data_IF_220716948131
#
_entry.id   IF_220716948131
#
_cell.length_a   1.000
_cell.length_b   1.000
_cell.length_c   1.000
_cell.angle_alpha   90.00
_cell.angle_beta   90.00
_cell.angle_gamma   90.00
#
_symmetry.space_group_name_H-M   'P 1'
#
loop_
_entity.id
_entity.type
_entity.pdbx_description
1 polymer ?
#
# COMPACT_ATOMS: atom_id res chain seq x y z
N UNK A 1 16.76 1.19 40.94
CA UNK A 1 15.95 0.65 41.46
C UNK A 1 14.53 0.36 40.88
N UNK A 2 14.75 -0.30 39.50
CA UNK A 2 13.92 -0.46 38.98
C UNK A 2 14.64 -1.89 38.08
N UNK A 3 13.88 -2.95 38.13
CA UNK A 3 14.57 -4.22 37.78
C UNK A 3 13.98 -4.24 36.60
N UNK A 4 14.99 -4.11 35.59
CA UNK A 4 15.55 -4.97 34.14
C UNK A 4 15.73 -6.07 34.69
N UNK A 5 14.65 -7.65 34.34
CA UNK A 5 15.20 -9.12 34.03
C UNK A 5 14.01 -9.94 33.52
N UNK A 6 14.28 -10.30 32.49
CA UNK A 6 13.82 -11.30 31.93
C UNK A 6 12.63 -11.06 30.99
N UNK A 7 12.60 -10.79 29.81
CA UNK A 7 11.78 -11.32 28.52
C UNK A 7 12.58 -11.79 27.42
N UNK A 8 13.47 -12.67 27.92
CA UNK A 8 14.65 -13.72 26.46
C UNK A 8 14.40 -15.19 27.38
N UNK A 9 13.21 -15.14 27.14
CA UNK A 9 13.06 -16.92 27.15
C UNK A 9 11.88 -17.49 26.39
N UNK A 10 11.84 -16.73 25.30
CA UNK A 10 10.52 -17.75 23.78
C UNK A 10 11.66 -18.52 23.55
N UNK A 11 12.35 -19.26 24.11
CA UNK A 11 12.82 -20.70 23.37
C UNK A 11 12.35 -21.41 22.52
N UNK A 12 12.31 -21.67 21.21
CA UNK A 12 11.88 -22.26 19.76
C UNK A 12 11.58 -23.62 20.48
N UNK A 13 10.54 -23.80 20.90
CA UNK A 13 10.13 -25.19 21.02
C UNK A 13 9.84 -25.67 19.49
N UNK A 14 10.43 -26.78 19.60
CA UNK A 14 10.62 -27.78 18.31
C UNK A 14 9.50 -28.42 18.32
N UNK A 15 9.25 -28.73 17.04
CA UNK A 15 7.58 -29.25 16.85
C UNK A 15 7.62 -30.53 17.25
N UNK A 16 7.11 -31.33 18.21
CA UNK A 16 6.70 -32.33 18.47
C UNK A 16 6.26 -33.85 17.04
N UNK A 17 7.02 -33.67 16.19
CA UNK A 17 6.92 -34.87 15.22
C UNK A 17 7.64 -35.91 15.72
N UNK A 18 6.66 -36.84 15.86
CA UNK A 18 6.95 -38.38 16.41
C UNK A 18 6.71 -38.23 17.98
N UNK A 19 5.48 -38.86 18.40
CA UNK A 19 5.64 -40.01 19.65
C UNK A 19 5.30 -41.36 18.49
N UNK A 20 6.50 -41.35 17.69
CA UNK A 20 6.55 -43.06 17.57
C UNK A 20 7.39 -43.60 18.87
N UNK A 21 6.72 -43.55 20.11
CA UNK A 21 7.22 -44.59 21.23
C UNK A 21 6.45 -45.46 21.45
N UNK A 22 7.13 -46.70 20.79
CA UNK A 22 6.78 -48.26 21.20
C UNK A 22 6.16 -48.37 23.01
N UNK A 23 4.89 -48.28 22.66
CA UNK A 23 4.02 -48.13 24.32
C UNK A 23 4.23 -49.72 24.33
N UNK A 24 4.97 -50.47 24.52
CA UNK A 24 5.19 -51.89 25.02
C UNK A 24 4.10 -52.41 25.96
N UNK A 25 3.19 -52.81 25.39
CA UNK A 25 1.91 -53.08 26.15
C UNK A 25 0.77 -52.30 26.44
N UNK A 26 -0.14 -52.29 25.67
CA UNK A 26 -1.72 -51.64 25.97
C UNK A 26 -2.07 -51.50 27.06
N UNK A 27 -1.32 -50.08 27.55
CA UNK A 27 -1.61 -49.86 28.70
C UNK A 27 -2.29 -48.40 28.91
N UNK A 28 -3.76 -48.89 29.97
CA UNK A 28 -4.44 -46.94 29.41
C UNK A 28 -3.91 -46.35 30.31
N UNK A 29 -3.83 -45.06 30.16
CA UNK A 29 -3.69 -43.93 30.85
C UNK A 29 -4.27 -42.82 31.39
N UNK A 30 -4.31 -42.29 32.73
CA UNK A 30 -5.05 -41.77 33.29
C UNK A 30 -5.39 -39.92 33.18
N UNK A 31 -5.85 -39.11 32.91
CA UNK A 31 -5.75 -37.80 32.10
C UNK A 31 -5.10 -37.22 32.81
N UNK A 32 -4.28 -36.99 33.90
CA UNK A 32 -2.94 -37.15 34.95
C UNK A 32 -1.94 -37.16 34.02
N UNK A 33 -1.81 -38.66 33.56
CA UNK A 33 -0.23 -38.99 33.13
C UNK A 33 -0.54 -38.26 31.71
N UNK A 34 -1.56 -38.81 31.01
CA UNK A 34 -1.31 -37.87 29.27
C UNK A 34 -1.04 -36.16 29.31
N UNK A 35 -1.93 -35.92 30.25
CA UNK A 35 -1.32 -34.12 30.47
C UNK A 35 0.11 -33.98 31.09
N UNK A 36 1.05 -35.23 31.49
CA UNK A 36 2.39 -35.03 31.94
C UNK A 36 3.39 -35.21 30.54
N UNK A 37 2.41 -36.27 29.51
CA UNK A 37 3.16 -37.18 28.32
C UNK A 37 2.99 -35.88 27.89
N UNK A 38 1.70 -35.02 27.76
CA UNK A 38 1.40 -33.80 26.40
C UNK A 38 1.05 -32.61 27.28
N UNK A 39 1.75 -31.59 26.75
CA UNK A 39 2.00 -30.47 27.42
C UNK A 39 -0.05 -29.16 27.25
N UNK A 40 -0.29 -30.70 27.18
CA UNK A 40 -2.37 -30.22 27.26
C UNK A 40 -3.04 -30.43 28.99
N UNK A 41 -3.64 -29.44 29.40
CA UNK A 41 -3.97 -29.91 30.91
C UNK A 41 -5.21 -30.97 31.03
N UNK A 42 -5.07 -31.78 31.80
CA UNK A 42 -6.42 -32.11 32.50
C UNK A 42 -7.69 -31.74 32.00
N UNK A 43 -7.85 -30.47 32.11
CA UNK A 43 -8.96 -29.56 31.99
C UNK A 43 -9.25 -29.31 30.44
N UNK A 44 -8.16 -29.33 29.95
CA UNK A 44 -8.68 -29.05 28.43
C UNK A 44 -8.90 -30.43 27.76
N UNK A 45 -8.23 -32.01 28.14
CA UNK A 45 -8.80 -33.08 28.11
C UNK A 45 -10.08 -33.41 28.23
N UNK A 46 -10.74 -32.87 29.06
CA UNK A 46 -12.06 -32.79 29.67
C UNK A 46 -13.11 -32.27 28.86
N UNK A 47 -12.73 -31.04 28.00
CA UNK A 47 -12.82 -29.75 27.86
C UNK A 47 -13.43 -30.47 26.10
N UNK A 48 -12.17 -31.04 25.50
CA UNK A 48 -12.05 -32.29 24.15
C UNK A 48 -13.56 -32.97 24.21
N UNK A 49 -13.45 -33.71 25.47
CA UNK A 49 -13.96 -35.05 25.68
C UNK A 49 -15.65 -34.69 25.65
N UNK A 50 -15.85 -33.45 26.58
CA UNK A 50 -17.50 -32.99 26.89
C UNK A 50 -18.14 -32.26 25.62
N UNK A 51 -17.05 -31.91 24.61
CA UNK A 51 -17.01 -31.73 22.72
C UNK A 51 -17.46 -32.63 21.95
N UNK A 52 -17.09 -34.06 22.02
CA UNK A 52 -16.95 -35.30 21.61
C UNK A 52 -15.31 -35.27 20.17
N UNK A 53 -14.54 -34.22 20.64
CA UNK A 53 -13.40 -34.45 19.89
C UNK A 53 -12.78 -35.56 20.36
N UNK A 54 -12.27 -35.70 21.60
CA UNK A 54 -11.45 -36.80 21.83
C UNK A 54 -12.35 -38.22 23.31
N UNK A 55 -12.82 -38.87 22.81
CA UNK A 55 -13.82 -39.88 23.20
C UNK A 55 -13.31 -41.02 24.17
N UNK A 56 -12.33 -40.98 24.93
CA UNK A 56 -11.60 -41.79 25.69
C UNK A 56 -12.97 -42.79 26.49
N UNK A 57 -11.70 -44.06 26.83
CA UNK A 57 -13.10 -44.92 27.57
C UNK A 57 -13.22 -45.02 28.62
N UNK A 58 -14.04 -45.16 29.39
CA UNK A 58 -14.49 -45.35 30.97
C UNK A 58 -13.84 -46.97 31.39
N UNK A 59 -13.20 -46.97 32.63
CA UNK A 59 -12.78 -47.92 33.29
C UNK A 59 -14.04 -48.93 33.75
N UNK A 60 -15.11 -48.71 33.33
CA UNK A 60 -16.38 -49.92 33.70
C UNK A 60 -16.92 -49.79 34.79
N UNK A 61 -17.94 -50.15 35.13
CA UNK A 61 -18.91 -50.83 36.02
C UNK A 61 -18.06 -51.55 37.05
N UNK A 62 -17.99 -51.90 38.81
CA UNK A 62 -17.14 -52.08 39.89
C UNK A 62 -15.57 -51.89 40.04
N UNK A 63 -15.49 -50.36 38.64
CA UNK A 63 -13.97 -50.50 39.28
C UNK A 63 -14.08 -48.87 39.87
N UNK A 64 -13.24 -49.04 40.93
CA UNK A 64 -13.33 -47.47 42.12
C UNK A 64 -13.07 -46.72 41.09
N UNK A 65 -14.01 -45.45 40.69
CA UNK A 65 -13.77 -44.10 40.61
C UNK A 65 -14.48 -44.06 39.24
N UNK A 66 -14.86 -45.31 38.82
CA UNK A 66 -15.19 -45.39 37.12
C UNK A 66 -14.77 -44.03 36.35
N UNK A 67 -13.07 -43.96 35.99
CA UNK A 67 -11.86 -43.29 35.90
C UNK A 67 -12.34 -43.13 34.02
N UNK A 68 -12.14 -42.22 33.12
CA UNK A 68 -12.12 -42.29 31.46
C UNK A 68 -10.13 -42.50 31.49
N UNK A 69 -9.84 -43.16 30.94
CA UNK A 69 -8.74 -43.98 30.53
C UNK A 69 -7.91 -44.29 29.03
N UNK A 70 -7.11 -43.29 28.73
CA UNK A 70 -6.56 -43.00 27.11
C UNK A 70 -5.93 -44.45 26.62
N UNK A 71 -6.02 -44.38 25.96
CA UNK A 71 -5.64 -45.74 24.25
C UNK A 71 -4.76 -45.22 24.05
N UNK A 72 -3.81 -46.10 23.29
CA UNK A 72 -2.57 -45.07 22.33
C UNK A 72 -3.76 -44.47 21.26
N UNK A 73 -4.78 -45.61 20.41
CA UNK A 73 -5.39 -44.38 19.21
C UNK A 73 -5.92 -43.10 19.93
N UNK A 74 -6.22 -42.97 21.13
CA UNK A 74 -6.93 -41.87 21.85
C UNK A 74 -5.30 -40.62 21.70
N UNK A 75 -4.21 -40.95 22.28
CA UNK A 75 -2.91 -40.34 21.97
C UNK A 75 -2.58 -39.99 20.63
N UNK A 76 -2.90 -41.04 19.51
CA UNK A 76 -2.55 -40.90 18.42
C UNK A 76 -3.39 -39.27 17.69
N UNK A 77 -4.96 -39.96 17.94
CA UNK A 77 -5.82 -38.72 17.91
C UNK A 77 -5.20 -37.18 18.34
N UNK A 78 -5.18 -37.55 20.11
CA UNK A 78 -4.80 -36.31 20.64
C UNK A 78 -3.52 -35.50 19.95
N UNK A 79 -2.61 -36.32 19.42
CA UNK A 79 -1.51 -35.75 18.67
C UNK A 79 -1.82 -35.28 17.24
N UNK A 80 -2.50 -35.73 16.55
CA UNK A 80 -3.43 -34.82 15.35
C UNK A 80 -4.06 -33.92 15.30
N UNK A 81 -5.10 -33.65 16.51
CA UNK A 81 -6.21 -32.76 17.52
C UNK A 81 -4.93 -31.17 17.52
N UNK A 82 -3.69 -31.53 18.22
CA UNK A 82 -3.04 -30.84 18.77
C UNK A 82 -1.90 -29.95 17.83
N UNK A 83 -1.56 -30.47 16.42
CA UNK A 83 -0.79 -30.39 15.13
C UNK A 83 -2.16 -29.65 14.23
N UNK A 84 -2.97 -29.49 14.36
CA UNK A 84 -4.01 -29.04 13.79
C UNK A 84 -3.95 -27.73 14.40
N UNK A 85 -4.41 -27.57 15.37
CA UNK A 85 -4.77 -26.84 16.32
C UNK A 85 -3.38 -25.27 15.96
N UNK A 86 -2.35 -26.18 16.43
CA UNK A 86 -1.04 -25.34 15.93
C UNK A 86 -0.59 -24.64 14.53
N UNK A 87 -1.41 -25.06 13.83
CA UNK A 87 -1.96 -24.54 12.12
C UNK A 87 -2.70 -23.62 11.96
N UNK A 88 -3.63 -23.64 13.27
CA UNK A 88 -4.22 -22.14 13.66
C UNK A 88 -5.85 -22.53 13.10
N UNK A 89 -6.11 -23.91 13.32
CA UNK A 89 -7.75 -24.66 13.64
C UNK A 89 -8.38 -24.13 14.66
N UNK A 90 -9.68 -23.97 14.69
CA UNK A 90 -10.46 -23.66 15.54
C UNK A 90 -10.70 -25.48 16.53
N UNK A 91 -10.95 -25.57 17.22
CA UNK A 91 -11.97 -26.92 17.39
C UNK A 91 -13.20 -27.46 17.06
N UNK A 92 -13.76 -26.39 16.55
CA UNK A 92 -14.84 -26.89 15.68
C UNK A 92 -14.43 -27.60 14.24
N UNK A 93 -13.68 -26.74 13.34
CA UNK A 93 -12.45 -26.89 12.25
C UNK A 93 -11.92 -28.76 12.22
N UNK A 94 -11.38 -28.78 13.78
CA UNK A 94 -10.99 -29.48 13.91
C UNK A 94 -11.92 -30.89 14.01
N UNK A 95 -12.73 -30.90 14.67
CA UNK A 95 -14.09 -31.94 15.06
C UNK A 95 -14.24 -31.98 13.13
N UNK A 96 -14.44 -31.44 12.46
CA UNK A 96 -15.08 -31.86 10.91
C UNK A 96 -13.93 -32.50 10.25
N UNK A 97 -12.37 -32.35 10.26
CA UNK A 97 -11.56 -32.78 9.56
C UNK A 97 -10.46 -34.09 10.53
N UNK A 98 -10.98 -33.82 11.49
CA UNK A 98 -10.22 -35.10 12.27
C UNK A 98 -10.65 -36.65 11.92
N UNK A 99 -11.35 -36.89 11.51
CA UNK A 99 -11.63 -38.41 10.78
C UNK A 99 -12.36 -38.39 9.29
N UNK A 100 -11.73 -37.29 8.71
CA UNK A 100 -11.86 -37.29 6.98
C UNK A 100 -10.55 -37.84 6.40
N UNK A 101 -10.52 -37.75 5.21
CA UNK A 101 -9.66 -38.27 4.57
C UNK A 101 -8.36 -37.09 3.96
N UNK A 102 -7.30 -37.68 3.87
CA UNK A 102 -6.38 -36.30 3.84
C UNK A 102 -6.69 -35.26 2.56
N UNK A 103 -7.20 -35.67 1.64
CA UNK A 103 -7.77 -34.72 1.00
C UNK A 103 -8.77 -33.73 1.09
N UNK A 104 -9.92 -34.18 2.12
CA UNK A 104 -10.27 -32.99 2.87
C UNK A 104 -9.68 -31.77 3.86
N UNK A 105 -8.86 -33.06 4.72
CA UNK A 105 -7.83 -31.64 5.49
C UNK A 105 -7.05 -31.41 4.65
N UNK A 106 -6.51 -31.31 3.53
CA UNK A 106 -5.48 -30.77 2.49
C UNK A 106 -6.61 -29.51 1.91
N UNK A 107 -7.78 -29.67 1.57
CA UNK A 107 -8.83 -28.77 0.77
C UNK A 107 -8.87 -27.83 2.08
N UNK A 108 -9.48 -27.82 3.39
CA UNK A 108 -9.51 -27.31 4.28
C UNK A 108 -8.09 -26.21 4.69
N UNK A 109 -7.23 -26.80 4.47
CA UNK A 109 -5.68 -26.23 5.05
C UNK A 109 -5.89 -24.79 3.65
N UNK A 110 -5.79 -25.13 3.30
CA UNK A 110 -6.17 -24.70 1.64
C UNK A 110 -6.44 -23.38 1.44
N UNK A 111 -8.01 -23.36 1.72
CA UNK A 111 -9.30 -22.75 2.25
C UNK A 111 -8.39 -21.72 3.25
N UNK A 112 -7.98 -22.22 4.65
CA UNK A 112 -7.21 -21.16 5.32
C UNK A 112 -5.91 -20.82 4.84
N UNK A 113 -4.96 -21.07 4.16
CA UNK A 113 -3.57 -20.75 3.71
C UNK A 113 -4.80 -19.40 2.88
N UNK A 114 -5.42 -19.39 1.78
CA UNK A 114 -5.77 -18.44 1.48
C UNK A 114 -6.71 -17.61 2.05
N UNK A 115 -7.01 -17.61 3.34
CA UNK A 115 -7.60 -16.89 3.87
C UNK A 115 -6.22 -15.90 5.08
N UNK A 116 -5.76 -16.14 5.23
CA UNK A 116 -4.60 -16.30 6.12
C UNK A 116 -3.85 -15.08 5.10
N UNK A 117 -3.20 -15.32 4.07
CA UNK A 117 -2.92 -14.71 2.88
C UNK A 117 -3.51 -13.05 2.44
N UNK A 118 -5.07 -13.22 2.48
CA UNK A 118 -6.03 -12.18 2.18
C UNK A 118 -5.79 -11.49 3.28
N UNK A 119 -5.40 -12.09 5.15
CA UNK A 119 -5.30 -10.59 5.64
C UNK A 119 -3.74 -10.08 5.61
N UNK A 120 -2.79 -11.07 5.32
CA UNK A 120 -1.71 -10.52 5.33
C UNK A 120 -1.38 -9.51 4.29
N UNK A 121 -1.98 -9.22 3.02
CA UNK A 121 -2.26 -8.36 1.99
C UNK A 121 -3.53 -7.17 2.73
N UNK A 122 -4.36 -7.45 3.16
CA UNK A 122 -5.06 -6.58 4.09
C UNK A 122 -4.21 -5.21 4.87
N UNK A 123 -3.23 -6.16 5.86
CA UNK A 123 -2.07 -6.02 6.90
C UNK A 123 -1.65 -4.77 5.78
N UNK A 124 -0.86 -5.25 4.84
CA UNK A 124 0.57 -4.78 4.04
C UNK A 124 -0.62 -3.20 3.40
N UNK A 125 -1.92 -3.48 3.16
CA UNK A 125 -1.95 -2.62 2.35
C UNK A 125 -2.12 -1.52 3.05
N UNK A 126 -3.02 -1.72 4.59
CA UNK A 126 -2.96 -0.69 5.67
C UNK A 126 -2.13 -0.54 6.13
N UNK A 127 -0.42 -1.06 6.23
CA UNK A 127 0.51 -0.54 6.67
C UNK A 127 1.49 0.19 5.38
N UNK A 128 1.24 0.63 4.19
CA UNK A 128 1.41 0.83 3.22
C UNK A 128 0.74 2.58 3.19
N UNK A 129 -0.36 2.30 3.35
CA UNK A 129 -1.39 3.16 3.83
C UNK A 129 -1.23 4.14 4.78
N UNK A 130 -0.87 3.56 5.80
CA UNK A 130 -0.09 4.67 6.95
C UNK A 130 0.98 5.37 7.05
N UNK A 131 2.03 4.36 5.59
CA UNK A 131 3.44 5.19 5.23
C UNK A 131 2.75 6.35 4.56
N UNK A 132 2.22 6.19 3.63
CA UNK A 132 2.32 7.20 2.91
C UNK A 132 1.15 8.23 3.70
N UNK A 133 0.68 8.06 4.59
CA UNK A 133 -0.22 9.08 4.89
C UNK A 133 1.15 9.72 5.73
N UNK A 134 2.26 9.10 6.61
CA UNK A 134 3.24 9.77 7.13
C UNK A 134 4.03 10.24 6.09
N UNK A 135 3.86 10.04 4.77
CA UNK A 135 4.95 10.48 3.45
C UNK A 135 4.25 11.69 3.06
N UNK A 136 2.99 11.81 2.90
CA UNK A 136 1.91 12.93 2.46
C UNK A 136 2.00 13.91 3.78
N UNK A 137 1.75 13.26 4.19
CA UNK A 137 1.55 14.69 5.82
C UNK A 137 0.19 14.21 5.87
N UNK A 138 -0.41 12.97 5.80
CA UNK A 138 -1.65 12.86 6.10
C UNK A 138 -1.70 11.78 7.48
N UNK A 139 -1.65 12.53 8.65
CA UNK A 139 -2.06 11.75 10.16
C UNK A 139 -2.85 12.77 11.01
N UNK A 140 -4.33 12.44 11.47
CA UNK A 140 -4.89 13.47 12.06
C UNK A 140 -4.41 13.88 13.32
N UNK A 141 -3.54 14.02 13.84
CA UNK A 141 -2.47 14.66 14.98
C UNK A 141 -1.52 15.47 14.12
N UNK A 142 -0.77 15.39 13.35
CA UNK A 142 0.54 15.65 13.25
C UNK A 142 1.57 15.66 11.51
N UNK A 143 1.68 15.97 10.62
CA UNK A 143 1.72 17.59 11.25
C UNK A 143 3.47 18.35 11.71
N UNK A 144 3.80 17.24 12.27
CA UNK A 144 5.12 17.48 12.99
C UNK A 144 6.23 16.24 11.70
N UNK A 145 6.78 16.75 10.56
CA UNK A 145 7.44 17.62 10.94
C UNK A 145 7.76 18.10 9.32
N UNK A 146 6.63 18.17 8.53
CA UNK A 146 6.46 18.83 7.10
C UNK A 146 5.10 18.94 6.90
N UNK A 147 3.76 18.71 7.79
CA UNK A 147 2.98 19.21 7.55
C UNK A 147 1.51 18.71 6.36
N UNK A 148 0.70 18.66 6.51
CA UNK A 148 -0.54 18.82 5.62
C UNK A 148 -0.45 19.83 4.47
N UNK A 149 -0.10 20.58 4.83
CA UNK A 149 -0.12 22.12 3.93
C UNK A 149 0.11 21.86 2.33
N UNK A 150 1.21 20.70 2.21
CA UNK A 150 2.19 20.49 1.33
C UNK A 150 0.81 19.53 0.35
N UNK A 151 0.23 19.00 0.71
CA UNK A 151 -1.50 17.91 0.22
C UNK A 151 -1.95 19.22 -0.15
N UNK A 152 -2.71 19.74 0.94
CA UNK A 152 -3.60 20.89 0.78
C UNK A 152 -3.27 21.96 -0.14
N UNK A 153 -2.11 22.21 -0.23
CA UNK A 153 -1.26 23.44 -1.46
C UNK A 153 -1.30 22.81 -2.77
N UNK A 154 -1.30 21.24 -2.65
CA UNK A 154 -1.76 20.44 -4.26
C UNK A 154 -3.12 20.66 -4.61
N UNK A 155 -3.76 20.24 -3.66
CA UNK A 155 -5.41 19.91 -3.54
C UNK A 155 -6.21 21.55 -4.59
N UNK A 156 -5.34 22.45 -3.33
CA UNK A 156 -6.26 24.23 -3.70
C UNK A 156 -5.66 24.20 -5.08
N UNK A 157 -4.61 24.18 -5.05
CA UNK A 157 -4.15 24.28 -6.19
C UNK A 157 -4.86 23.50 -7.57
N UNK A 158 -5.04 22.09 -7.62
CA UNK A 158 -5.69 21.11 -8.83
C UNK A 158 -7.22 21.53 -8.81
N UNK A 159 -7.70 22.23 -7.64
CA UNK A 159 -9.19 22.44 -7.52
C UNK A 159 -9.38 24.08 -8.48
N UNK A 160 -8.60 24.60 -8.19
CA UNK A 160 -8.92 26.10 -9.27
C UNK A 160 -8.49 25.97 -10.28
N UNK A 161 -7.99 24.58 -11.00
CA UNK A 161 -7.89 24.38 -12.86
C UNK A 161 -9.24 23.99 -13.64
N UNK A 162 -9.44 25.25 -14.71
CA UNK A 162 -10.32 24.48 -15.10
C UNK A 162 -10.82 22.91 -15.84
N UNK A 163 -10.02 21.88 -15.76
CA UNK A 163 -10.52 20.63 -15.97
C UNK A 163 -10.79 20.02 -15.02
N UNK A 164 -10.61 20.41 -13.81
CA UNK A 164 -11.15 20.04 -12.32
C UNK A 164 -12.78 20.07 -12.59
N UNK A 165 -12.76 21.77 -12.80
CA UNK A 165 -13.94 22.15 -13.26
C UNK A 165 -15.18 21.05 -14.63
N UNK A 166 -14.60 21.05 -15.32
CA UNK A 166 -14.90 20.83 -16.35
C UNK A 166 -15.41 18.77 -15.91
N UNK A 167 -14.12 18.01 -15.36
CA UNK A 167 -14.31 16.96 -14.59
C UNK A 167 -16.02 16.86 -13.72
N UNK A 168 -16.02 18.00 -12.52
CA UNK A 168 -16.83 18.19 -12.03
C UNK A 168 -18.18 18.49 -12.46
N UNK A 169 -18.29 18.33 -13.81
CA UNK A 169 -19.98 18.60 -14.60
C UNK A 169 -19.80 17.92 -15.39
N UNK A 170 -19.00 17.19 -15.83
CA UNK A 170 -18.91 16.12 -16.78
C UNK A 170 -20.53 15.05 -16.49
N UNK A 171 -20.32 14.65 -15.72
CA UNK A 171 -21.49 13.38 -15.14
C UNK A 171 -22.79 14.29 -15.52
N UNK A 172 -23.34 15.65 -15.65
CA UNK A 172 -24.46 16.13 -15.80
C UNK A 172 -24.30 16.50 -17.37
N UNK A 173 -22.87 16.35 -17.73
CA UNK A 173 -22.86 17.18 -19.25
C UNK A 173 -22.92 15.74 -19.96
N UNK A 174 -22.86 14.58 -19.54
CA UNK A 174 -23.02 13.62 -20.48
C UNK A 174 -24.44 13.59 -21.32
N UNK A 175 -24.71 13.19 -22.70
CA UNK A 175 -25.69 13.24 -23.50
C UNK A 175 -26.83 12.48 -23.13
N UNK A 176 -26.54 11.35 -23.27
CA UNK A 176 -27.81 10.38 -22.48
C UNK A 176 -27.55 9.56 -21.49
N UNK A 177 -28.41 9.02 -20.49
CA UNK A 177 -28.45 8.47 -19.17
C UNK A 177 -28.00 6.64 -19.80
N UNK A 178 -27.50 6.69 -21.11
CA UNK A 178 -27.46 5.04 -21.52
C UNK A 178 -26.18 5.26 -21.39
N UNK A 179 -25.67 6.12 -22.17
CA UNK A 179 -23.62 6.33 -21.77
C UNK A 179 -23.39 6.88 -20.61
N UNK A 180 -23.78 6.98 -19.62
CA UNK A 180 -23.52 7.20 -18.03
C UNK A 180 -23.66 6.04 -17.78
N UNK A 181 -24.43 5.22 -18.25
CA UNK A 181 -24.42 3.57 -17.20
C UNK A 181 -23.41 3.03 -18.03
N UNK A 182 -23.10 2.92 -18.85
CA UNK A 182 -22.00 2.25 -20.28
C UNK A 182 -20.65 2.91 -18.97
N UNK A 183 -20.76 4.13 -19.09
CA UNK A 183 -19.13 4.37 -17.88
C UNK A 183 -19.05 4.44 -16.66
N UNK A 184 -20.53 4.15 -15.58
CA UNK A 184 -20.24 3.80 -14.69
C UNK A 184 -20.18 2.01 -14.25
N UNK A 185 -20.85 1.96 -15.42
CA UNK A 185 -20.34 -0.10 -15.58
C UNK A 185 -19.15 -0.24 -15.91
N UNK A 186 -18.37 0.41 -16.66
CA UNK A 186 -16.78 0.64 -16.91
C UNK A 186 -15.85 0.83 -15.56
N UNK A 187 -16.27 2.03 -15.23
CA UNK A 187 -15.68 2.17 -13.42
C UNK A 187 -15.31 0.75 -12.84
N UNK A 188 -16.81 0.66 -12.34
CA UNK A 188 -17.40 0.02 -12.08
C UNK A 188 -16.54 -1.79 -11.32
N UNK A 189 -16.46 -2.14 -12.81
CA UNK A 189 -15.58 -3.07 -13.58
C UNK A 189 -13.96 -3.38 -12.97
N UNK A 190 -13.38 -1.70 -13.21
CA UNK A 190 -12.10 -1.55 -12.75
C UNK A 190 -12.00 -1.50 -11.01
N UNK A 191 -12.78 -1.24 -10.68
CA UNK A 191 -13.22 -0.39 -8.99
C UNK A 191 -13.07 -2.55 -8.72
N UNK A 192 -14.00 -2.89 -9.19
CA UNK A 192 -13.94 -4.81 -8.80
C UNK A 192 -12.51 -5.57 -8.90
N UNK A 193 -12.02 -5.16 -10.23
CA UNK A 193 -10.98 -5.85 -10.37
C UNK A 193 -9.69 -5.00 -9.75
N UNK A 194 -9.81 -3.80 -9.15
CA UNK A 194 -9.25 -3.29 -7.72
C UNK A 194 -9.27 -4.04 -6.64
N UNK A 195 -9.96 -4.07 -6.38
CA UNK A 195 -10.72 -5.05 -4.94
C UNK A 195 -10.42 -6.46 -4.88
N UNK A 196 -9.97 -6.76 -6.20
CA UNK A 196 -9.71 -8.09 -6.09
C UNK A 196 -8.30 -8.65 -6.30
N UNK A 197 -7.61 -7.67 -6.45
CA UNK A 197 -6.35 -7.51 -6.70
C UNK A 197 -5.46 -8.07 -5.41
N UNK A 198 -5.85 -6.65 -4.74
CA UNK A 198 -5.22 -6.80 -3.31
C UNK A 198 -3.68 -6.72 -3.37
N UNK A 199 -3.07 -7.08 -2.20
CA UNK A 199 -1.44 -6.85 -1.88
C UNK A 199 -0.92 -8.09 -2.28
N UNK A 200 -1.33 -9.27 -2.70
CA UNK A 200 -0.69 -9.99 -3.85
C UNK A 200 -0.53 -9.92 -5.31
N UNK A 201 -1.35 -9.51 -6.02
CA UNK A 201 -1.30 -8.74 -6.95
C UNK A 201 0.69 -7.92 -7.70
N UNK A 202 1.16 -7.41 -6.48
CA UNK A 202 2.48 -6.80 -6.15
C UNK A 202 2.29 -5.73 -7.43
N UNK A 203 3.38 -4.97 -7.77
CA UNK A 203 3.35 -3.42 -7.61
C UNK A 203 2.86 -2.70 -9.24
N UNK A 204 3.16 -3.96 -9.86
CA UNK A 204 2.96 -4.25 -11.67
C UNK A 204 1.64 -3.82 -11.84
N UNK A 205 0.96 -4.84 -10.52
CA UNK A 205 -1.11 -4.51 -10.98
C UNK A 205 -1.41 -3.17 -10.65
N UNK A 206 -1.13 -2.36 -9.83
CA UNK A 206 -1.35 -0.98 -9.37
C UNK A 206 -0.76 -0.48 -10.40
N UNK A 207 0.14 -0.46 -11.35
CA UNK A 207 0.39 0.35 -12.50
C UNK A 207 -0.43 0.12 -13.66
N UNK A 208 -0.92 -1.37 -13.67
CA UNK A 208 -2.23 -1.61 -14.57
C UNK A 208 -3.70 -1.11 -14.14
N UNK A 209 -3.94 -0.61 -13.21
CA UNK A 209 -4.86 -0.78 -12.88
C UNK A 209 -5.15 0.60 -13.07
N UNK A 210 -4.18 1.48 -12.75
CA UNK A 210 -3.80 3.26 -12.32
C UNK A 210 -4.28 3.60 -13.90
N UNK A 211 -3.44 2.68 -14.70
CA UNK A 211 -3.51 2.59 -16.44
C UNK A 211 -5.01 2.76 -17.02
N UNK A 212 -5.58 1.73 -16.03
CA UNK A 212 -7.02 1.56 -17.03
C UNK A 212 -8.33 2.64 -16.04
N UNK A 213 -8.04 2.56 -15.27
CA UNK A 213 -8.47 4.14 -14.49
C UNK A 213 -8.34 5.45 -15.31
N UNK A 214 -6.66 5.57 -16.06
CA UNK A 214 -6.58 6.63 -16.97
C UNK A 214 -6.86 6.81 -18.23
N UNK A 215 -7.37 5.15 -19.07
CA UNK A 215 -8.10 5.08 -19.85
C UNK A 215 -9.22 5.59 -20.29
N UNK A 216 -9.85 4.88 -18.99
CA UNK A 216 -11.52 5.49 -18.22
C UNK A 216 -11.74 7.08 -18.80
N UNK A 217 -10.76 7.55 -17.60
CA UNK A 217 -10.96 9.27 -17.61
C UNK A 217 -10.69 9.91 -19.36
N UNK A 218 -9.34 9.28 -19.84
CA UNK A 218 -9.82 9.57 -20.89
C UNK A 218 -10.76 9.55 -22.04
N UNK A 219 -11.22 8.44 -22.48
CA UNK A 219 -12.02 7.95 -22.91
C UNK A 219 -13.51 8.71 -22.40
N UNK A 220 -13.69 8.92 -21.28
CA UNK A 220 -14.81 9.47 -20.78
C UNK A 220 -15.24 10.51 -20.31
N UNK A 221 -14.27 11.00 -19.97
CA UNK A 221 -14.36 12.20 -19.09
C UNK A 221 -13.70 13.46 -19.52
N UNK A 222 -12.07 13.31 -20.01
CA UNK A 222 -11.45 14.39 -20.68
C UNK A 222 -10.05 13.75 -21.01
N UNK A 223 -9.12 14.57 -21.68
CA UNK A 223 -7.63 14.03 -22.41
C UNK A 223 -6.96 13.69 -20.88
N UNK A 224 -6.17 12.55 -20.50
CA UNK A 224 -5.41 12.65 -19.15
C UNK A 224 -3.85 13.69 -19.55
N UNK A 225 -4.15 13.78 -20.64
CA UNK A 225 -2.59 14.64 -20.69
C UNK A 225 -2.46 16.56 -20.87
N UNK A 226 -3.55 16.39 -20.61
CA UNK A 226 -4.21 17.89 -19.69
C UNK A 226 -3.55 17.95 -18.29
N UNK A 227 -4.22 16.57 -17.38
CA UNK A 227 -4.55 17.12 -16.13
C UNK A 227 -3.23 16.14 -15.50
N UNK A 228 -2.75 15.47 -15.82
CA UNK A 228 -1.70 14.72 -14.85
C UNK A 228 -1.71 13.64 -13.97
N UNK A 229 -1.47 12.58 -13.31
CA UNK A 229 -1.46 11.46 -12.42
C UNK A 229 -2.20 11.68 -11.89
N UNK A 230 -1.36 13.15 -10.85
CA UNK A 230 -2.02 13.89 -9.56
C UNK A 230 -3.39 14.91 -9.89
N UNK A 231 -3.79 15.21 -11.01
CA UNK A 231 -4.86 16.01 -11.13
C UNK A 231 -5.84 15.43 -10.98
N UNK A 232 -5.81 13.85 -11.56
CA UNK A 232 -6.71 12.69 -11.37
C UNK A 232 -7.27 12.54 -9.75
N UNK A 233 -5.77 12.67 -8.96
CA UNK A 233 -6.05 12.44 -7.51
C UNK A 233 -7.00 13.57 -7.05
N UNK A 234 -7.19 14.81 -7.10
CA UNK A 234 -7.60 15.82 -6.29
C UNK A 234 -9.39 15.91 -6.34
N UNK A 235 -9.71 14.86 -7.55
CA UNK A 235 -11.18 14.37 -7.66
C UNK A 235 -11.91 13.62 -7.34
N UNK A 236 -11.48 12.84 -5.92
CA UNK A 236 -11.74 11.80 -5.27
C UNK A 236 -11.97 12.39 -4.27
N UNK A 237 -11.30 13.47 -3.71
CA UNK A 237 -11.57 13.63 -2.18
C UNK A 237 -12.95 14.77 -2.11
N UNK A 238 -13.26 15.02 -3.03
CA UNK A 238 -14.55 15.61 -3.10
C UNK A 238 -16.14 14.42 -3.42
N UNK A 239 -16.67 14.31 -2.34
CA UNK A 239 -17.95 13.71 -2.19
C UNK A 239 -18.89 13.94 -3.93
N UNK A 240 -18.44 13.12 -4.92
CA UNK A 240 -19.17 13.17 -5.86
C UNK A 240 -19.76 11.68 -6.89
N UNK A 241 -20.14 11.65 -7.57
CA UNK A 241 -20.74 10.36 -8.30
C UNK A 241 -19.54 9.43 -8.92
N UNK A 242 -18.60 10.08 -9.17
CA UNK A 242 -17.44 8.94 -9.26
C UNK A 242 -17.24 7.74 -7.74
N UNK A 243 -16.75 8.85 -6.80
CA UNK A 243 -16.26 8.41 -5.34
C UNK A 243 -17.21 7.65 -4.81
N UNK A 244 -18.75 7.88 -5.47
CA UNK A 244 -19.40 6.91 -4.73
C UNK A 244 -19.87 5.82 -5.64
N UNK A 245 -19.47 5.61 -6.86
CA UNK A 245 -19.51 4.58 -7.77
C UNK A 245 -18.33 3.55 -7.23
N UNK A 246 -17.08 4.28 -6.70
CA UNK A 246 -15.90 3.78 -6.28
C UNK A 246 -16.31 2.83 -4.86
N UNK A 247 -16.56 3.30 -3.72
CA UNK A 247 -17.58 3.10 -2.87
C UNK A 247 -18.20 2.18 -3.02
N UNK A 248 -19.52 2.16 -3.85
CA UNK A 248 -20.04 1.29 -3.93
C UNK A 248 -19.67 0.15 -4.71
N UNK A 249 -18.41 0.15 -5.97
CA UNK A 249 -18.01 -1.09 -6.45
C UNK A 249 -17.30 -1.99 -5.50
N UNK A 250 -16.32 -1.31 -4.83
CA UNK A 250 -15.54 -1.52 -4.37
C UNK A 250 -15.84 -1.71 -2.76
N UNK A 251 -16.04 -1.09 -1.78
CA UNK A 251 -16.60 -1.01 -0.57
C UNK A 251 -15.66 -0.07 0.18
N UNK A 252 -16.26 0.05 1.83
CA UNK A 252 -15.22 0.77 2.61
C UNK A 252 -14.19 1.47 2.20
N UNK A 253 -14.13 2.55 2.11
CA UNK A 253 -12.56 3.30 1.93
C UNK A 253 -11.38 3.32 0.29
N UNK A 254 -12.57 2.88 -0.36
CA UNK A 254 -11.93 1.94 -1.51
C UNK A 254 -11.53 3.36 -2.41
N UNK A 255 -11.91 4.65 -2.38
CA UNK A 255 -11.41 5.69 -2.91
C UNK A 255 -10.28 6.02 -2.36
N UNK A 256 -9.82 5.74 -1.15
CA UNK A 256 -8.40 5.67 -0.63
C UNK A 256 -7.26 5.14 -0.89
N UNK A 257 -7.94 4.05 -1.21
CA UNK A 257 -6.81 2.98 -1.71
C UNK A 257 -6.86 3.22 -3.57
N UNK A 258 -7.28 3.73 -3.88
CA UNK A 258 -7.07 3.99 -5.35
C UNK A 258 -6.12 5.31 -5.55
N UNK A 259 -6.91 6.44 -4.86
CA UNK A 259 -6.25 7.55 -4.80
C UNK A 259 -4.84 7.45 -4.09
N UNK A 260 -4.53 6.51 -3.52
CA UNK A 260 -2.90 5.99 -2.96
C UNK A 260 -1.93 5.27 -4.14
N UNK A 261 -3.00 4.10 -4.72
CA UNK A 261 -2.09 3.99 -6.71
C UNK A 261 -1.54 4.57 -7.09
N UNK A 262 -2.26 5.73 -7.17
CA UNK A 262 -2.21 6.61 -8.28
C UNK A 262 -0.69 7.41 -8.13
N UNK A 263 -0.45 7.75 -6.40
CA UNK A 263 0.21 8.29 -5.97
C UNK A 263 1.41 7.53 -6.00
N UNK A 264 1.06 6.35 -5.92
CA UNK A 264 2.27 5.44 -5.85
C UNK A 264 3.12 5.70 -7.73
N UNK A 265 1.99 5.11 -8.34
CA UNK A 265 2.43 4.79 -9.52
C UNK A 265 2.78 6.07 -9.94
N UNK A 266 2.87 7.36 -9.74
CA UNK A 266 3.15 8.67 -9.93
C UNK A 266 4.74 8.89 -9.37
N UNK A 267 4.80 8.33 -7.99
CA UNK A 267 6.31 8.29 -7.50
C UNK A 267 6.88 7.90 -8.05
N UNK A 268 6.80 6.25 -8.37
CA UNK A 268 7.93 5.49 -9.03
C UNK A 268 8.17 6.25 -10.69
N UNK A 269 6.94 6.31 -11.06
CA UNK A 269 6.95 6.47 -12.76
C UNK A 269 8.01 7.95 -12.60
N UNK A 270 7.71 9.27 -11.71
CA UNK A 270 8.29 10.45 -11.47
C UNK A 270 9.85 10.33 -11.47
N UNK A 271 10.39 9.27 -10.32
CA UNK A 271 11.45 9.17 -9.61
C UNK A 271 12.19 8.52 -10.97
N UNK A 272 12.12 7.39 -11.81
CA UNK A 272 12.46 6.92 -13.02
C UNK A 272 12.72 7.83 -13.82
N UNK A 273 12.03 8.70 -14.45
CA UNK A 273 11.83 9.40 -15.09
C UNK A 273 13.09 10.66 -14.75
N UNK A 274 12.83 11.30 -13.81
CA UNK A 274 13.49 12.69 -12.82
C UNK A 274 14.98 12.59 -12.78
N UNK A 275 15.51 10.91 -12.61
CA UNK A 275 17.15 10.38 -12.18
C UNK A 275 18.49 10.96 -13.01
N UNK A 276 17.71 10.59 -14.71
CA UNK A 276 18.51 11.54 -15.69
C UNK A 276 18.84 13.06 -15.33
N UNK A 277 17.66 13.59 -15.69
CA UNK A 277 17.81 15.10 -15.50
C UNK A 277 18.65 15.23 -13.98
N UNK A 278 17.70 14.67 -12.97
CA UNK A 278 18.65 15.37 -11.68
C UNK A 278 19.55 14.83 -11.66
N UNK A 279 20.38 14.01 -12.01
CA UNK A 279 21.85 13.65 -11.87
C UNK A 279 22.65 14.62 -13.06
N UNK A 280 22.28 15.20 -13.97
CA UNK A 280 22.76 16.40 -14.85
C UNK A 280 22.71 17.50 -14.02
N UNK A 281 21.76 17.78 -13.29
CA UNK A 281 21.83 19.16 -12.41
C UNK A 281 23.05 19.37 -11.48
N UNK A 282 23.00 17.84 -10.82
CA UNK A 282 24.30 17.37 -9.47
C UNK A 282 25.60 17.65 -10.46
N UNK A 283 25.76 17.01 -11.51
CA UNK A 283 27.60 16.85 -12.10
C UNK A 283 27.50 18.18 -12.31
N UNK A 284 27.40 19.07 -12.62
CA UNK A 284 27.49 20.28 -13.16
C UNK A 284 27.46 21.36 -12.36
N UNK A 285 26.71 21.29 -10.51
CA UNK A 285 26.23 22.17 -9.39
C UNK A 285 27.41 21.55 -8.23
N UNK A 286 28.42 22.28 -7.94
CA UNK A 286 29.34 22.76 -6.96
C UNK A 286 28.24 23.13 -5.76
N UNK A 287 28.00 22.36 -4.97
CA UNK A 287 27.40 22.55 -3.97
C UNK A 287 27.79 23.46 -2.71
N UNK A 288 27.89 24.72 -2.42
CA UNK A 288 28.07 25.89 -1.10
C UNK A 288 27.30 25.50 0.30
N UNK A 289 27.90 24.98 1.02
CA UNK A 289 27.70 25.39 2.55
C UNK A 289 26.28 26.32 2.32
N UNK A 290 25.61 25.49 3.57
CA UNK A 290 24.24 26.28 3.79
C UNK A 290 24.59 26.83 4.66
N UNK A 291 23.40 28.47 4.27
CA UNK A 291 23.96 29.93 5.35
C UNK A 291 22.24 29.43 6.10
N UNK A 292 22.21 29.43 7.13
CA UNK A 292 20.46 29.73 7.91
C UNK A 292 19.45 30.39 7.48
N UNK A 293 18.36 30.17 7.28
CA UNK A 293 17.16 31.09 6.45
C UNK A 293 17.31 32.38 6.43
N UNK A 294 16.87 33.07 5.25
CA UNK A 294 17.46 34.31 4.57
C UNK A 294 18.81 34.74 3.83
N UNK A 295 19.58 33.68 3.47
CA UNK A 295 20.80 33.94 2.65
C UNK A 295 21.17 33.31 1.83
N UNK A 296 20.85 33.32 0.37
CA UNK A 296 20.98 32.51 -0.87
C UNK A 296 22.43 31.73 -0.68
N UNK A 297 22.31 30.26 -0.47
CA UNK A 297 23.67 29.66 -1.42
C UNK A 297 23.09 29.14 -2.47
N UNK A 298 23.95 30.46 -3.77
CA UNK A 298 23.35 30.14 -4.92
C UNK A 298 24.29 28.83 -5.46
N UNK A 299 23.73 27.66 -6.33
CA UNK A 299 24.67 26.81 -6.63
C UNK A 299 24.66 27.48 -7.94
N UNK A 300 26.18 26.97 -8.34
CA UNK A 300 26.53 27.68 -9.69
C UNK A 300 26.10 26.49 -10.52
N UNK A 301 24.66 26.56 -10.91
CA UNK A 301 23.88 25.63 -12.23
C UNK A 301 23.99 26.70 -13.38
N UNK A 302 25.52 27.55 -13.48
CA UNK A 302 25.44 27.92 -14.82
C UNK A 302 26.12 27.61 -16.42
N UNK A 303 25.89 25.89 -15.85
CA UNK A 303 26.00 25.45 -17.19
C UNK A 303 24.59 25.44 -17.70
N UNK A 304 25.08 25.45 -19.10
CA UNK A 304 23.48 25.52 -20.37
C UNK A 304 23.36 24.43 -19.81
N UNK A 305 23.89 22.82 -20.13
CA UNK A 305 22.91 22.01 -19.55
C UNK A 305 22.37 21.27 -18.27
N UNK A 306 22.89 21.82 -17.36
CA UNK A 306 22.36 21.95 -15.76
C UNK A 306 20.77 22.81 -15.56
N UNK A 307 20.83 23.73 -16.52
CA UNK A 307 20.24 24.94 -17.04
C UNK A 307 18.71 24.15 -17.45
N UNK A 308 19.00 23.74 -18.58
CA UNK A 308 17.90 22.94 -19.51
C UNK A 308 17.44 21.65 -18.46
N UNK A 309 18.29 20.57 -17.77
CA UNK A 309 17.64 19.55 -17.28
C UNK A 309 17.06 19.94 -16.22
N UNK A 310 17.11 21.49 -15.53
CA UNK A 310 16.20 21.95 -14.91
C UNK A 310 14.77 22.29 -15.46
N UNK A 311 14.53 23.03 -16.01
CA UNK A 311 13.61 23.37 -17.03
C UNK A 311 13.00 22.43 -17.84
N UNK A 312 13.15 21.15 -18.06
CA UNK A 312 12.81 19.81 -18.22
C UNK A 312 12.34 19.08 -17.21
N UNK A 313 13.09 18.92 -15.77
CA UNK A 313 12.77 18.25 -14.69
C UNK A 313 11.19 19.59 -14.23
N UNK A 314 11.10 20.69 -14.32
CA UNK A 314 10.20 21.41 -13.74
C UNK A 314 9.17 21.01 -15.06
N UNK A 315 9.35 21.01 -15.98
CA UNK A 315 8.23 20.18 -17.30
C UNK A 315 7.11 19.13 -17.10
N UNK A 316 8.77 18.32 -16.94
CA UNK A 316 7.90 16.41 -16.21
C UNK A 316 7.15 17.20 -14.96
N UNK A 317 7.39 17.57 -13.95
CA UNK A 317 6.48 18.01 -13.03
C UNK A 317 5.36 18.29 -13.51
N UNK A 318 5.33 19.54 -14.23
CA UNK A 318 4.03 20.06 -14.97
C UNK A 318 2.79 19.34 -15.17
N UNK A 319 3.70 17.82 -16.35
CA UNK A 319 3.07 16.98 -16.97
C UNK A 319 2.59 15.99 -16.02
N UNK A 320 3.05 15.63 -15.06
CA UNK A 320 2.50 14.50 -14.06
C UNK A 320 1.91 14.80 -13.22
N UNK A 321 1.59 16.13 -13.02
CA UNK A 321 0.42 16.98 -11.84
C UNK A 321 -0.78 17.76 -12.78
N UNK A 322 -0.28 18.11 -13.62
CA UNK A 322 -1.09 19.19 -14.37
C UNK A 322 -1.02 20.23 -13.87
N UNK A 323 0.31 20.67 -13.40
CA UNK A 323 0.69 21.95 -12.78
C UNK A 323 0.39 23.19 -14.11
N UNK A 324 0.92 22.86 -15.20
CA UNK A 324 0.58 23.52 -16.21
C UNK A 324 -0.26 24.68 -16.17
N UNK A 325 -1.86 24.39 -16.01
CA UNK A 325 -3.12 24.91 -15.27
C UNK A 325 -2.85 26.08 -14.57
N UNK A 326 -1.91 26.08 -14.04
CA UNK A 326 -1.32 27.05 -12.75
C UNK A 326 -0.90 28.46 -13.44
N UNK A 327 -0.94 28.23 -14.61
CA UNK A 327 -0.23 29.46 -15.35
C UNK A 327 -1.02 29.83 -16.88
N UNK A 328 -1.84 29.14 -16.57
CA UNK A 328 -2.91 29.63 -17.72
C UNK A 328 -4.44 29.99 -17.07
N UNK A 329 -4.92 31.64 -17.85
CA UNK A 329 -5.92 32.03 -17.43
C UNK A 329 -6.91 31.50 -16.96
N UNK A 330 -7.23 32.11 -15.72
CA UNK A 330 -7.64 33.07 -15.48
C UNK A 330 -6.36 33.63 -14.37
N UNK A 331 -5.52 32.70 -13.73
CA UNK A 331 -4.51 32.90 -12.96
C UNK A 331 -3.47 33.99 -13.20
N UNK A 332 -3.26 34.91 -12.12
CA UNK A 332 -2.19 36.00 -12.73
C UNK A 332 -1.20 35.38 -12.90
N UNK A 333 -0.38 36.04 -13.96
CA UNK A 333 1.13 34.99 -14.20
C UNK A 333 2.42 34.86 -13.24
N UNK A 334 2.40 35.94 -12.20
CA UNK A 334 2.99 36.10 -11.09
C UNK A 334 2.67 34.62 -10.15
N UNK A 335 1.65 34.82 -9.85
CA UNK A 335 1.06 34.11 -8.79
C UNK A 335 0.75 32.47 -9.65
N UNK A 336 0.51 32.27 -10.39
CA UNK A 336 0.63 30.84 -11.16
C UNK A 336 1.92 30.22 -10.99
N UNK A 337 3.14 31.42 -11.37
CA UNK A 337 4.40 30.64 -10.95
C UNK A 337 5.46 30.99 -9.69
N UNK A 338 4.44 31.20 -8.50
CA UNK A 338 5.16 31.16 -7.55
C UNK A 338 4.06 29.44 -7.04
N UNK A 339 3.05 29.84 -7.46
CA UNK A 339 2.21 28.21 -7.14
C UNK A 339 2.88 27.53 -7.81
N UNK A 340 3.68 27.04 -8.77
CA UNK A 340 4.11 26.29 -9.58
C UNK A 340 5.14 25.73 -8.92
N UNK A 341 6.00 26.83 -8.75
CA UNK A 341 7.25 26.45 -7.96
C UNK A 341 7.52 25.68 -6.72
N UNK A 342 5.92 26.13 -5.89
CA UNK A 342 5.63 25.24 -4.51
C UNK A 342 5.32 24.07 -5.09
N UNK A 343 4.43 23.96 -6.22
CA UNK A 343 4.29 22.36 -6.96
C UNK A 343 5.26 21.32 -6.99
N UNK A 344 6.00 22.49 -7.27
CA UNK A 344 7.64 21.23 -7.88
C UNK A 344 8.36 21.00 -6.65
N UNK A 345 8.75 21.96 -5.67
CA UNK A 345 9.31 21.25 -4.42
C UNK A 345 9.03 20.58 -3.94
N UNK A 346 6.96 20.59 -3.87
CA UNK A 346 6.52 19.44 -3.24
C UNK A 346 6.57 18.03 -3.69
N UNK A 347 6.53 17.73 -4.97
CA UNK A 347 7.00 16.42 -5.64
C UNK A 347 8.23 15.91 -5.60
N UNK A 348 9.18 17.07 -5.23
CA UNK A 348 10.46 16.72 -5.27
C UNK A 348 10.72 16.13 -3.75
N UNK A 349 10.07 16.85 -2.84
CA UNK A 349 10.70 16.52 -1.06
C UNK A 349 9.52 14.94 -1.05
N UNK A 350 8.71 14.95 -1.87
CA UNK A 350 8.14 13.35 -1.35
C UNK A 350 8.62 12.46 -2.27
N UNK A 351 9.62 12.54 -3.60
CA UNK A 351 10.27 11.66 -3.78
C UNK A 351 11.45 11.32 -2.91
N UNK A 352 11.79 12.77 -2.00
CA UNK A 352 13.01 12.50 -1.38
C UNK A 352 12.32 11.26 0.15
N UNK A 353 11.03 12.07 0.74
CA UNK A 353 10.64 11.25 1.46
C UNK A 353 10.51 9.56 1.20
N UNK A 354 9.99 9.49 0.09
CA UNK A 354 9.85 8.30 -0.56
C UNK A 354 10.94 7.19 -0.48
N UNK A 355 12.00 7.64 -1.08
CA UNK A 355 13.41 7.28 -1.15
C UNK A 355 14.17 7.04 -0.09
N UNK A 356 14.08 7.68 0.99
CA UNK A 356 14.30 7.35 2.94
C UNK A 356 13.51 6.02 3.59
N UNK A 357 12.59 5.84 2.71
CA UNK A 357 11.76 4.71 3.18
C UNK A 357 11.92 3.29 2.37
N UNK A 358 12.81 2.53 3.05
CA UNK A 358 13.26 1.20 2.48
C UNK A 358 12.09 0.46 2.08
N UNK A 359 10.55 0.33 3.01
CA UNK A 359 9.77 -0.97 2.48
C UNK A 359 9.15 -0.01 1.84
N UNK A 360 8.88 1.02 1.90
CA UNK A 360 8.02 1.78 0.60
C UNK A 360 8.66 1.08 -0.45
N UNK A 361 9.53 2.01 -1.05
CA UNK A 361 10.99 1.35 -1.70
C UNK A 361 10.86 0.30 -2.47
N UNK A 362 10.89 -1.07 -1.72
CA UNK A 362 11.13 -2.78 -1.56
C UNK A 362 9.56 -2.85 -2.61
N UNK A 363 8.37 -1.62 -1.96
CA UNK A 363 6.73 -2.45 -2.55
C UNK A 363 7.44 -1.71 -4.47
N UNK A 364 7.57 -0.31 -4.47
CA UNK A 364 7.29 0.57 -5.37
C UNK A 364 8.42 -0.18 -6.45
N UNK A 365 9.58 -0.46 -6.34
CA UNK A 365 10.25 -0.32 -7.06
C UNK A 365 11.51 -1.78 -6.59
N UNK A 366 10.78 -3.07 -6.47
CA UNK A 366 11.58 -4.30 -5.67
C UNK A 366 12.79 -4.27 -6.47
N UNK A 367 13.03 -4.19 -8.01
CA UNK A 367 14.13 -4.35 -8.36
C UNK A 367 15.17 -3.62 -8.42
N UNK A 368 14.94 -1.89 -7.79
CA UNK A 368 16.01 -1.13 -7.49
C UNK A 368 16.41 -0.11 -8.72
N UNK A 369 15.23 0.36 -10.33
CA UNK A 369 15.57 0.18 -10.75
C UNK A 369 15.33 2.30 -11.40
N UNK A 370 14.89 2.95 -10.18
CA UNK A 370 14.68 4.19 -9.93
C UNK A 370 15.96 5.07 -10.26
N UNK A 371 16.93 4.36 -9.96
CA UNK A 371 18.31 5.26 -10.00
C UNK A 371 18.49 6.56 -9.70
N UNK A 372 17.54 7.36 -8.67
CA UNK A 372 17.10 8.50 -8.35
C UNK A 372 18.08 8.29 -7.13
N UNK A 373 19.43 9.44 -7.04
CA UNK A 373 20.05 9.59 -6.10
C UNK A 373 19.11 11.10 -4.75
N UNK A 374 19.20 10.31 -3.73
CA UNK A 374 18.42 11.15 -2.60
C UNK A 374 19.37 12.18 -2.08
N UNK A 375 20.92 12.36 -2.61
CA UNK A 375 21.50 13.49 -2.26
C UNK A 375 21.49 14.23 -3.02
N UNK A 376 21.14 13.89 -4.36
CA UNK A 376 21.11 15.62 -5.36
C UNK A 376 19.64 16.14 -5.82
N UNK A 377 18.85 15.51 -5.34
CA UNK A 377 17.64 16.11 -5.35
C UNK A 377 17.59 17.66 -4.44
N UNK A 378 18.21 18.44 -3.24
CA UNK A 378 18.23 19.07 -2.67
C UNK A 378 18.67 20.32 -3.85
N UNK A 379 19.98 19.90 -4.51
CA UNK A 379 20.34 20.92 -5.46
C UNK A 379 19.69 20.66 -6.90
N UNK A 380 19.00 19.77 -7.36
CA UNK A 380 17.33 19.64 -8.29
C UNK A 380 16.40 21.03 -7.88
N UNK A 381 15.97 20.67 -6.34
CA UNK A 381 15.05 21.58 -6.35
C UNK A 381 15.41 23.18 -6.33
N UNK A 382 16.65 23.53 -5.98
CA UNK A 382 16.89 24.96 -5.76
C UNK A 382 16.91 25.52 -7.55
N UNK A 383 17.23 24.40 -8.59
CA UNK A 383 17.42 24.58 -9.83
C UNK A 383 16.29 24.63 -10.83
N UNK A 384 15.51 23.78 -9.91
CA UNK A 384 14.13 23.95 -10.79
C UNK A 384 13.37 25.49 -10.09
N UNK A 385 13.42 25.59 -8.95
CA UNK A 385 12.62 27.02 -8.63
C UNK A 385 13.21 28.12 -9.50
N UNK A 386 14.31 28.23 -9.11
CA UNK A 386 15.34 29.15 -10.68
C UNK A 386 14.85 29.12 -11.74
N UNK A 387 14.60 27.85 -12.62
CA UNK A 387 13.88 27.91 -13.82
C UNK A 387 12.78 28.67 -14.04
N UNK A 388 11.40 27.79 -12.67
CA UNK A 388 10.39 28.36 -12.74
C UNK A 388 10.33 30.28 -12.42
N UNK A 389 10.72 30.73 -11.89
CA UNK A 389 11.32 32.17 -11.97
C UNK A 389 11.74 32.57 -13.10
N UNK A 390 12.72 32.29 -13.47
CA UNK A 390 13.06 32.66 -14.72
C UNK A 390 12.25 32.28 -15.96
N UNK A 391 11.17 32.01 -15.65
CA UNK A 391 9.87 30.97 -16.37
C UNK A 391 10.24 30.01 -17.44
N UNK A 392 10.84 28.77 -17.45
CA UNK A 392 10.87 27.95 -17.18
C UNK A 392 9.38 27.03 -17.10
N UNK A 393 8.83 26.45 -18.37
CA UNK A 393 7.64 25.54 -18.34
C UNK A 393 6.54 26.84 -18.88
N UNK A 394 6.90 27.87 -19.66
CA UNK A 394 5.94 28.61 -19.78
C UNK A 394 5.49 28.34 -21.20
N UNK A 395 5.96 27.64 -22.24
CA UNK A 395 5.76 27.22 -23.78
C UNK A 395 4.48 26.13 -23.53
N UNK A 396 3.34 26.33 -24.44
CA UNK A 396 2.26 25.38 -24.22
C UNK A 396 2.68 24.25 -25.14
N UNK A 397 1.82 22.93 -24.70
CA UNK A 397 2.48 21.85 -24.99
C UNK A 397 2.43 21.88 -27.07
N UNK A 398 1.83 23.24 -27.40
CA UNK A 398 2.64 23.01 -29.04
C UNK A 398 3.81 23.42 -28.98
N UNK A 399 4.61 23.98 -28.71
CA UNK A 399 5.90 24.26 -28.42
C UNK A 399 7.07 23.25 -28.81
N UNK A 400 6.42 21.96 -28.16
CA UNK A 400 7.54 20.91 -27.83
C UNK A 400 6.93 20.04 -28.81
N UNK A 401 5.83 19.55 -29.09
CA UNK A 401 5.42 18.99 -30.56
C UNK A 401 6.64 18.69 -31.47
N UNK A 402 6.81 19.58 -32.20
CA UNK A 402 7.95 19.95 -32.85
C UNK A 402 9.41 19.64 -32.97
N UNK A 403 9.96 18.60 -31.56
CA UNK A 403 10.80 18.40 -31.33
C UNK A 403 10.88 16.74 -31.08
N UNK A 404 9.80 16.32 -31.42
CA UNK A 404 9.43 14.96 -31.56
C UNK A 404 9.40 14.55 -33.20
N UNK A 405 10.28 15.07 -33.48
CA UNK A 405 10.30 14.73 -35.31
C UNK A 405 11.92 14.14 -35.31
#
# INVERSE_FOLDING_TARGET
MTDERNDADRGGKRPLLFVHGQAEGGRLMTAGEVARLTDVSARTLQHYDDIGLLCPRRSGEGVANNRKLYDEGDIDRLGRIIALKEYGLTLSEIKAVIDADDAVILAVLDEKLAALRRQEAKLRDLILFARMLSITGSNPVDGLVAGPAIVDDLADAARALPPYEHGRRWADELETPEEREVAFLALGKIVEDFASAGALAGFAAFERLVGLLSSWWDLYVHPCDDLGLLGWWALFEDERAIAAEVERAGGEAMCANVEMAFLLVFLRRFMGEAAPLVRAIAFDGEAGEPTHWAGAAQPRASAPAARVAAEELAWLIGRMTGGFYLRKDPVPEAAGRAAYGRLCACVLDFAANALADGELMAFIDPEGGVGLDPAALPLAAVAVARAVEEGAGALPPDHWEGLRG
#
